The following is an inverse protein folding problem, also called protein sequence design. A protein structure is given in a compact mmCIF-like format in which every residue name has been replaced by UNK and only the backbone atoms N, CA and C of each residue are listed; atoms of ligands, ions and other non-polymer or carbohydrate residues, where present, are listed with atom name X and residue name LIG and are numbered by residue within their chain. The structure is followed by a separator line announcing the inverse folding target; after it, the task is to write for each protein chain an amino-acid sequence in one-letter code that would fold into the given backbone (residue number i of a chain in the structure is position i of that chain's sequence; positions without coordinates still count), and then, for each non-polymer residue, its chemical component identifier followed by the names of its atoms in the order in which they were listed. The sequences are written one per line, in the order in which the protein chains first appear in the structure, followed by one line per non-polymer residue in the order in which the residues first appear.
data_IF_486776898918
#
_entry.id   IF_486776898918
#
_cell.length_a   1.000
_cell.length_b   1.000
_cell.length_c   1.000
_cell.angle_alpha   90.00
_cell.angle_beta   90.00
_cell.angle_gamma   90.00
#
_symmetry.space_group_name_H-M   'P 1'
#
loop_
_entity.id
_entity.type
_entity.pdbx_description
1 polymer ?
#
# COMPACT_ATOMS: atom_id res chain seq x y z
N UNK A 1 6.19 15.81 0.88
CA UNK A 1 5.42 14.54 0.20
C UNK A 1 5.49 13.31 1.55
N UNK A 2 4.11 13.09 1.16
CA UNK A 2 3.85 11.94 2.19
C UNK A 2 4.20 10.26 1.92
N UNK A 3 4.59 9.39 2.84
CA UNK A 3 5.03 8.48 2.84
C UNK A 3 4.25 7.59 4.16
N UNK A 4 3.36 6.28 3.85
CA UNK A 4 2.72 5.72 4.65
C UNK A 4 2.17 3.88 4.44
N UNK A 5 2.35 3.42 4.99
CA UNK A 5 1.95 2.20 4.73
C UNK A 5 0.36 2.13 5.61
N UNK A 6 -0.77 3.01 6.13
CA UNK A 6 -1.36 3.09 6.81
C UNK A 6 -2.56 3.42 5.34
N UNK A 7 -3.25 2.36 5.11
CA UNK A 7 -4.41 2.48 3.95
C UNK A 7 -5.28 4.05 3.96
N UNK A 8 -5.55 4.18 5.53
CA UNK A 8 -6.78 5.39 5.24
C UNK A 8 -5.63 6.22 5.57
N UNK A 9 -4.50 6.25 6.16
CA UNK A 9 -3.62 7.90 5.64
C UNK A 9 -3.38 8.17 4.09
N UNK A 10 -3.25 7.17 3.39
CA UNK A 10 -3.01 7.18 2.25
C UNK A 10 -4.13 7.43 1.48
N UNK A 11 -5.09 6.94 1.48
CA UNK A 11 -7.08 7.18 1.08
C UNK A 11 -6.98 8.51 1.42
N UNK A 12 -6.70 9.05 2.70
CA UNK A 12 -7.16 10.39 3.24
C UNK A 12 -6.51 11.45 2.33
N UNK A 13 -4.90 11.56 2.18
CA UNK A 13 -3.72 12.37 1.27
C UNK A 13 -4.49 12.76 -0.33
N UNK A 14 -4.78 10.81 -0.60
CA UNK A 14 -5.26 11.27 -2.06
C UNK A 14 -6.82 12.03 -2.30
N UNK A 15 -7.51 11.80 -1.04
CA UNK A 15 -8.73 12.02 -1.44
C UNK A 15 -8.67 14.01 -0.88
N UNK A 16 -7.79 14.25 -0.26
CA UNK A 16 -7.03 16.00 -0.51
C UNK A 16 -6.09 16.44 -1.24
N UNK A 17 -6.93 16.10 -2.30
CA UNK A 17 -6.28 16.40 -3.80
C UNK A 17 -4.56 15.82 -4.08
N UNK A 18 -4.00 14.64 -3.22
CA UNK A 18 -2.88 14.57 -3.14
C UNK A 18 -2.64 13.19 -4.51
N UNK A 19 -1.41 12.98 -5.10
CA UNK A 19 -1.38 12.45 -6.22
C UNK A 19 -0.18 10.76 -5.75
N UNK A 20 -0.79 9.80 -5.95
CA UNK A 20 -0.19 8.63 -5.78
C UNK A 20 1.18 8.42 -6.69
N UNK A 21 2.43 8.63 -6.50
CA UNK A 21 3.74 9.04 -7.11
C UNK A 21 4.30 7.34 -7.21
N UNK A 22 3.66 6.43 -6.43
CA UNK A 22 4.55 5.06 -6.36
C UNK A 22 4.18 4.15 -4.76
N UNK A 23 3.96 3.04 -5.37
CA UNK A 23 4.02 2.05 -4.11
C UNK A 23 5.73 1.48 -3.42
N UNK A 24 6.30 1.44 -2.90
CA UNK A 24 7.79 0.49 -2.20
C UNK A 24 7.18 -0.72 -1.69
N UNK A 25 7.81 -1.64 -1.65
CA UNK A 25 7.94 -2.54 -0.75
C UNK A 25 8.50 -2.50 -0.24
N UNK A 26 9.14 -2.67 1.26
CA UNK A 26 10.09 -2.86 2.55
C UNK A 26 10.01 -3.63 3.28
N UNK A 27 10.96 -4.16 3.84
CA UNK A 27 10.31 -5.53 4.28
C UNK A 27 11.05 -4.51 6.44
N UNK A 28 9.96 -5.13 6.72
CA UNK A 28 9.78 -4.37 8.56
C UNK A 28 9.34 -5.63 8.85
N UNK A 29 10.23 -6.04 10.36
CA UNK A 29 10.01 -7.40 11.18
C UNK A 29 9.95 -7.80 10.50
N UNK A 30 10.51 -9.12 9.55
CA UNK A 30 10.31 -10.34 8.77
C UNK A 30 9.09 -9.93 7.62
N UNK A 31 8.49 -9.17 7.94
CA UNK A 31 7.35 -8.83 6.80
C UNK A 31 7.66 -7.63 5.82
N UNK A 32 6.52 -7.93 4.93
CA UNK A 32 6.73 -7.08 4.03
C UNK A 32 5.37 -6.35 3.80
N UNK A 33 5.67 -4.92 3.47
CA UNK A 33 4.65 -3.83 3.85
C UNK A 33 4.97 -3.32 2.63
N UNK A 34 3.57 -2.61 1.90
CA UNK A 34 3.67 -2.07 1.16
C UNK A 34 3.42 0.22 1.85
N UNK A 35 4.27 0.81 1.16
CA UNK A 35 4.44 2.56 1.41
C UNK A 35 3.99 2.94 0.46
N UNK A 36 3.09 3.84 0.55
CA UNK A 36 3.00 4.71 -0.87
C UNK A 36 3.12 6.35 -0.33
N UNK A 37 3.29 6.50 -1.11
CA UNK A 37 3.86 7.98 -1.93
C UNK A 37 3.45 8.34 -2.23
N UNK A 38 2.65 9.73 -1.63
CA UNK A 38 1.58 10.68 -1.90
C UNK A 38 2.26 11.92 -2.07
N UNK A 39 1.80 12.84 -3.74
CA UNK A 39 2.77 14.32 -3.13
C UNK A 39 1.10 15.54 -3.09
N UNK A 40 1.54 16.18 -3.19
CA UNK A 40 0.72 17.26 -2.95
C UNK A 40 0.78 18.77 -2.18
N UNK A 41 0.40 19.80 -2.22
CA UNK A 41 -0.05 20.75 -1.59
C UNK A 41 -0.83 20.17 -0.40
N UNK A 42 -0.49 20.60 1.07
CA UNK A 42 -0.75 20.30 2.38
C UNK A 42 -0.82 18.55 2.73
N UNK A 43 0.04 17.75 2.10
CA UNK A 43 0.08 16.69 2.97
C UNK A 43 0.37 16.77 4.22
N UNK A 44 1.61 17.54 4.50
CA UNK A 44 1.97 17.47 6.03
C UNK A 44 0.99 18.18 6.58
N UNK A 45 0.05 18.70 6.12
CA UNK A 45 -1.48 19.21 7.13
C UNK A 45 -2.13 18.00 7.28
N UNK A 46 -2.76 17.46 6.08
CA UNK A 46 -3.15 15.95 6.34
C UNK A 46 -2.54 15.24 7.38
N UNK A 47 -1.52 14.69 6.98
CA UNK A 47 -0.73 13.82 8.27
C UNK A 47 -1.24 14.39 9.64
N UNK A 48 -0.71 15.58 9.88
CA UNK A 48 -1.22 15.75 10.92
C UNK A 48 -2.69 15.66 11.51
N UNK A 49 -3.70 16.25 10.49
CA UNK A 49 -5.08 15.85 10.85
C UNK A 49 -5.23 14.65 11.37
N UNK A 50 -4.73 13.83 10.39
CA UNK A 50 -5.17 12.13 10.44
C UNK A 50 -4.70 11.91 12.23
N UNK A 51 -3.53 12.37 12.67
CA UNK A 51 -3.13 12.09 14.03
C UNK A 51 -3.57 12.74 15.16
N UNK A 52 -4.04 13.73 14.61
CA UNK A 52 -4.57 14.70 15.55
C UNK A 52 -5.97 13.98 16.17
N UNK A 53 -6.76 13.75 14.94
CA UNK A 53 -8.46 13.20 15.69
C UNK A 53 -9.06 12.66 14.46
N UNK A 54 -10.51 13.78 14.78
CA UNK A 54 -11.65 13.36 13.63
C UNK A 54 -11.27 14.12 12.17
N UNK A 55 -11.14 13.62 11.27
CA UNK A 55 -11.81 13.91 10.23
C UNK A 55 -12.87 14.21 9.19
N UNK A 56 -13.48 15.47 8.57
CA UNK A 56 -13.88 15.27 7.65
C UNK A 56 -14.01 14.99 6.52
N UNK A 57 -14.70 13.86 5.86
CA UNK A 57 -14.24 13.25 4.92
C UNK A 57 -15.36 12.45 4.03
N UNK A 58 -15.75 13.07 2.89
CA UNK A 58 -16.34 12.37 2.21
C UNK A 58 -16.21 10.39 2.37
N UNK A 59 -17.19 9.70 2.81
CA UNK A 59 -17.33 8.18 2.96
C UNK A 59 -17.21 7.55 1.91
N UNK A 60 -17.92 7.78 0.90
CA UNK A 60 -17.70 7.32 -0.73
C UNK A 60 -16.25 7.92 -1.10
N UNK A 61 -15.79 8.64 -1.35
CA UNK A 61 -14.62 8.84 -1.86
C UNK A 61 -13.18 8.11 -0.58
N UNK A 62 -13.57 8.28 0.04
CA UNK A 62 -12.39 7.84 1.33
C UNK A 62 -12.50 5.79 1.19
N UNK A 63 -14.01 5.10 0.58
CA UNK A 63 -13.59 4.41 0.49
C UNK A 63 -12.86 3.76 -0.77
N UNK A 64 -13.35 4.13 -1.70
CA UNK A 64 -12.70 4.12 -2.68
C UNK A 64 -11.22 4.45 -3.05
N UNK A 65 -10.68 5.16 -2.80
CA UNK A 65 -9.11 5.54 -2.51
C UNK A 65 -8.41 4.37 -1.21
N UNK A 66 -9.24 4.25 -0.28
CA UNK A 66 -8.82 2.71 0.19
C UNK A 66 -9.31 1.40 -0.81
N UNK A 67 -9.91 1.31 -1.40
CA UNK A 67 -9.75 0.16 -2.09
C UNK A 67 -8.76 0.19 -3.27
N UNK A 68 -8.40 1.41 -4.02
CA UNK A 68 -7.56 1.19 -4.49
C UNK A 68 -6.23 1.49 -4.66
N UNK A 69 -5.84 1.77 -2.70
CA UNK A 69 -4.83 1.68 -2.49
C UNK A 69 -4.12 0.33 -2.32
N UNK A 70 -5.34 -1.15 -1.76
CA UNK A 70 -5.03 -1.96 -1.16
C UNK A 70 -5.22 -2.68 -3.12
N UNK A 71 -5.51 -2.44 -4.04
CA UNK A 71 -5.13 -3.06 -4.92
C UNK A 71 -3.41 -2.92 -5.41
N UNK A 72 -3.19 -1.20 -5.75
CA UNK A 72 -1.60 -1.00 -5.82
C UNK A 72 -0.91 -2.21 -4.50
N UNK A 73 -1.22 -2.40 -3.88
CA UNK A 73 -0.53 -2.86 -2.57
C UNK A 73 -0.43 -4.14 -2.90
N UNK A 74 -1.53 -5.06 -3.08
CA UNK A 74 -1.56 -6.23 -3.08
C UNK A 74 -0.65 -6.44 -5.12
N UNK A 75 -0.72 -5.32 -5.53
CA UNK A 75 0.45 -5.94 -6.91
C UNK A 75 1.31 -5.71 -6.61
N UNK A 76 2.12 -4.43 -5.98
CA UNK A 76 3.20 -4.31 -5.80
C UNK A 76 3.88 -5.79 -4.97
N UNK A 77 3.27 -6.01 -4.23
CA UNK A 77 3.63 -7.53 -2.47
C UNK A 77 3.51 -8.61 -3.81
N UNK A 78 2.84 -8.86 -5.05
CA UNK A 78 2.87 -9.89 -6.02
C UNK A 78 4.06 -9.96 -6.72
N UNK A 79 4.38 -8.97 -7.20
CA UNK A 79 5.48 -8.66 -8.12
C UNK A 79 6.45 -9.08 -7.35
N UNK A 80 6.90 -8.33 -6.09
CA UNK A 80 7.85 -8.91 -5.14
C UNK A 80 8.32 -10.12 -5.08
N UNK A 81 7.53 -10.74 -4.69
CA UNK A 81 6.98 -12.13 -4.36
C UNK A 81 7.77 -12.83 -5.84
N UNK A 82 7.19 -13.01 -6.75
CA UNK A 82 7.27 -13.01 -8.12
C UNK A 82 9.38 -13.14 -8.56
N UNK A 83 9.08 -11.48 -7.75
CA UNK A 83 10.96 -11.24 -8.17
C UNK A 83 11.89 -12.19 -7.45
N UNK A 84 11.29 -12.29 -6.25
CA UNK A 84 12.25 -13.49 -4.95
C UNK A 84 11.83 -14.41 -5.45
N UNK A 85 10.55 -15.18 -5.91
CA UNK A 85 10.86 -16.49 -6.17
C UNK A 85 11.91 -16.85 -7.20
N UNK A 86 12.02 -15.83 -8.62
CA UNK A 86 12.82 -15.64 -9.70
C UNK A 86 14.26 -15.86 -9.63
N UNK A 87 14.36 -14.85 -8.53
CA UNK A 87 15.95 -15.14 -7.60
C UNK A 87 16.09 -15.85 -7.00
N UNK A 88 15.48 -16.76 -6.24
CA UNK A 88 16.19 -17.78 -5.65
C UNK A 88 16.09 -19.52 -6.32
N UNK A 89 15.32 -19.59 -7.11
CA UNK A 89 15.59 -20.31 -8.30
C UNK A 89 16.06 -21.81 -7.71
N UNK A 90 15.62 -22.07 -7.62
CA UNK A 90 15.94 -23.33 -6.77
C UNK A 90 14.53 -23.79 -6.04
N UNK A 91 14.16 -24.01 -5.89
CA UNK A 91 13.21 -24.07 -4.91
C UNK A 91 12.24 -24.59 -5.46
N UNK A 92 11.63 -25.00 -5.56
CA UNK A 92 10.99 -25.10 -5.90
C UNK A 92 9.98 -25.32 -5.70
N UNK A 93 10.09 -25.25 -5.31
CA UNK A 93 8.76 -25.63 -4.61
C UNK A 93 8.00 -25.54 -4.62
N UNK A 94 8.36 -25.11 -4.88
CA UNK A 94 6.90 -25.54 -4.60
C UNK A 94 6.64 -24.88 -4.66
N UNK A 95 6.50 -25.28 -4.90
CA UNK A 95 5.60 -25.22 -4.72
C UNK A 95 4.55 -24.95 -4.30
N UNK A 96 4.78 -25.51 -4.75
CA UNK A 96 3.72 -25.12 -4.16
C UNK A 96 2.64 -24.51 -4.45
N UNK A 97 2.29 -25.15 -4.76
CA UNK A 97 1.98 -24.53 -4.15
C UNK A 97 0.75 -24.63 -3.86
N UNK A 98 1.09 -24.57 -3.61
CA UNK A 98 0.00 -23.83 -3.00
C UNK A 98 -0.79 -24.10 -3.43
N UNK A 99 -0.85 -24.15 -3.36
CA UNK A 99 -1.74 -23.57 -3.35
C UNK A 99 -2.45 -23.60 -2.95
N UNK A 100 -2.76 -23.78 -3.44
CA UNK A 100 -2.75 -23.93 -3.30
C UNK A 100 -4.17 -23.82 -3.88
N UNK A 101 -4.31 -23.69 -3.55
CA UNK A 101 -4.68 -23.41 -3.15
C UNK A 101 -6.03 -23.49 -3.39
N UNK A 102 -5.34 -23.59 -3.51
CA UNK A 102 -6.24 -23.59 -3.95
C UNK A 102 -7.14 -23.57 -4.13
N UNK A 103 -7.21 -23.50 -4.22
CA UNK A 103 -7.83 -23.85 -4.59
C UNK A 103 -8.15 -23.48 -4.18
#
# INVERSE_FOLDING_TARGET
MLQTDDLFLGALGLVRGGELRGVEVRGMNGRRVAVFRISGPGMEDTEREYHRGPSLVDLRLLKSEVRRLKDVAFEALRREERRSDAGEQGREWGCVPRRGRRR
#
